data_IF_116227736515
#
_entry.id   IF_116227736515
#
_cell.length_a   1.000
_cell.length_b   1.000
_cell.length_c   1.000
_cell.angle_alpha   90.00
_cell.angle_beta   90.00
_cell.angle_gamma   90.00
#
_symmetry.space_group_name_H-M   'P 1'
#
loop_
_entity.id
_entity.type
_entity.pdbx_description
1 polymer ?
#
# COMPACT_ATOMS: atom_id res chain seq x y z
N UNK A 1 24.18 -4.43 -4.31
CA UNK A 1 23.14 -4.58 -5.53
C UNK A 1 22.32 -5.51 -5.33
N UNK A 2 22.48 -6.62 -3.96
CA UNK A 2 21.70 -7.48 -4.28
C UNK A 2 20.55 -7.48 -3.96
N UNK A 3 19.82 -6.38 -3.39
CA UNK A 3 18.31 -6.35 -2.84
C UNK A 3 17.90 -5.57 -4.23
N UNK A 4 18.09 -4.99 -4.94
CA UNK A 4 17.44 -4.01 -6.45
C UNK A 4 17.60 -5.58 -6.85
N UNK A 5 18.07 -6.27 -7.15
CA UNK A 5 18.37 -7.60 -8.20
C UNK A 5 17.16 -8.48 -7.46
N UNK A 6 16.85 -9.22 -6.23
CA UNK A 6 15.96 -9.42 -5.44
C UNK A 6 14.59 -8.90 -5.75
N UNK A 7 14.32 -7.48 -4.95
CA UNK A 7 13.36 -7.05 -5.97
C UNK A 7 12.49 -7.20 -6.71
N UNK A 8 13.55 -7.34 -7.96
CA UNK A 8 13.28 -6.67 -9.58
C UNK A 8 12.79 -8.23 -9.94
N UNK A 9 13.56 -9.39 -9.50
CA UNK A 9 13.10 -10.62 -9.76
C UNK A 9 11.69 -10.84 -8.85
N UNK A 10 11.43 -10.42 -7.85
CA UNK A 10 10.21 -10.92 -6.92
C UNK A 10 8.94 -9.74 -7.97
N UNK A 11 8.99 -8.26 -8.54
CA UNK A 11 8.46 -7.80 -9.37
C UNK A 11 7.87 -9.13 -11.03
N UNK A 12 8.76 -9.84 -11.42
CA UNK A 12 8.55 -10.35 -12.26
C UNK A 12 7.54 -11.84 -11.81
N UNK A 13 8.25 -12.49 -11.08
CA UNK A 13 7.10 -13.40 -10.20
C UNK A 13 5.89 -12.78 -9.91
N UNK A 14 5.77 -11.75 -9.09
CA UNK A 14 4.31 -11.20 -8.75
C UNK A 14 4.53 -9.74 -8.80
N UNK A 15 3.88 -9.16 -10.00
CA UNK A 15 3.91 -8.04 -10.35
C UNK A 15 3.12 -6.99 -9.39
N UNK A 16 2.10 -7.61 -8.71
CA UNK A 16 1.39 -6.91 -8.37
C UNK A 16 1.15 -7.04 -6.42
N UNK A 17 2.29 -7.72 -6.04
CA UNK A 17 2.89 -7.58 -5.05
C UNK A 17 3.18 -6.07 -4.44
N UNK A 18 2.16 -5.34 -3.95
CA UNK A 18 2.56 -3.59 -3.12
C UNK A 18 3.92 -3.67 -2.79
N UNK A 19 3.52 -4.93 -1.54
CA UNK A 19 5.49 -4.66 -0.80
C UNK A 19 6.94 -4.64 -1.41
N UNK A 20 6.68 -5.14 -2.65
CA UNK A 20 8.06 -5.24 -3.12
C UNK A 20 8.04 -3.82 -4.17
N UNK A 21 7.42 -3.52 -4.65
CA UNK A 21 7.34 -2.28 -4.85
C UNK A 21 7.86 -1.18 -3.96
N UNK A 22 7.45 -1.13 -2.81
CA UNK A 22 7.76 0.03 -1.60
C UNK A 22 8.84 -0.47 -1.32
N UNK A 23 9.23 -1.41 -1.33
CA UNK A 23 10.98 -1.84 -1.02
C UNK A 23 11.88 -1.40 -2.02
N UNK A 24 11.16 -1.58 -3.24
CA UNK A 24 12.30 -1.29 -4.27
C UNK A 24 12.79 0.29 -4.24
N UNK A 25 11.39 0.87 -4.50
CA UNK A 25 11.15 2.22 -4.21
C UNK A 25 12.62 2.87 -3.06
N UNK A 26 12.49 1.84 -2.12
CA UNK A 26 13.58 2.65 -0.90
C UNK A 26 14.12 2.25 -0.81
N UNK A 27 14.79 1.09 -1.60
CA UNK A 27 16.19 1.02 -2.01
C UNK A 27 17.00 1.89 -2.79
N UNK A 28 15.72 2.54 -4.07
CA UNK A 28 16.15 3.47 -4.25
C UNK A 28 16.64 5.02 -4.05
N UNK A 29 15.96 5.15 -3.31
CA UNK A 29 16.08 6.47 -2.28
C UNK A 29 16.75 6.20 -1.36
N UNK A 30 17.58 5.05 -0.36
CA UNK A 30 18.60 4.78 0.29
C UNK A 30 19.93 5.19 -0.80
N UNK A 31 20.04 4.89 -1.95
CA UNK A 31 21.28 5.13 -2.80
C UNK A 31 20.84 6.73 -3.07
N UNK A 32 20.23 7.59 -2.82
CA UNK A 32 20.50 8.69 -3.54
C UNK A 32 19.35 8.74 -4.94
N UNK A 33 19.23 7.97 -5.38
CA UNK A 33 18.67 7.64 -6.46
C UNK A 33 16.70 7.81 -6.86
N UNK A 34 16.75 8.90 -5.87
CA UNK A 34 15.54 9.97 -6.24
C UNK A 34 14.26 9.47 -7.11
N UNK A 35 15.07 10.06 -8.63
CA UNK A 35 13.94 9.69 -9.91
C UNK A 35 13.43 8.40 -9.95
N UNK A 36 14.38 7.63 -9.77
CA UNK A 36 14.20 5.88 -10.03
C UNK A 36 13.27 5.60 -8.88
N UNK A 37 13.37 5.53 -7.50
CA UNK A 37 11.91 5.75 -6.59
C UNK A 37 10.80 6.19 -6.72
N UNK A 38 10.81 7.62 -7.73
CA UNK A 38 9.72 7.90 -8.39
C UNK A 38 9.16 7.44 -9.71
N UNK A 39 10.26 6.91 -10.36
CA UNK A 39 9.27 5.85 -11.48
C UNK A 39 8.98 4.60 -10.91
N UNK A 40 9.32 4.07 -9.78
CA UNK A 40 8.63 3.05 -8.91
C UNK A 40 7.20 3.31 -8.73
N UNK A 41 7.37 4.65 -7.80
CA UNK A 41 6.23 4.86 -7.07
C UNK A 41 5.15 5.07 -8.27
N UNK A 42 5.23 5.65 -9.45
CA UNK A 42 4.50 5.86 -10.78
C UNK A 42 4.20 4.73 -11.19
N UNK A 43 4.78 4.12 -11.24
CA UNK A 43 4.61 2.40 -11.79
C UNK A 43 3.51 1.54 -11.01
N UNK A 44 3.88 2.14 -9.81
CA UNK A 44 2.84 1.52 -8.68
C UNK A 44 1.15 2.02 -8.67
N UNK A 45 1.42 3.46 -9.00
CA UNK A 45 -0.34 3.91 -9.27
C UNK A 45 -0.93 3.81 -10.92
N UNK A 46 0.30 3.40 -11.48
CA UNK A 46 -0.40 3.26 -13.11
C UNK A 46 -1.26 1.64 -12.89
N UNK A 47 -0.20 0.89 -12.18
CA UNK A 47 -1.01 -0.29 -11.73
C UNK A 47 -2.03 -0.60 -10.85
N UNK A 48 -3.05 0.61 -10.12
CA UNK A 48 -3.18 0.80 -8.96
C UNK A 48 -3.36 0.14 -7.79
N UNK A 49 -1.88 -0.21 -7.86
CA UNK A 49 -1.70 -0.59 -6.29
C UNK A 49 -1.38 0.68 -5.47
N UNK A 50 -1.90 0.77 -4.61
CA UNK A 50 -2.56 1.82 -3.80
C UNK A 50 -1.11 1.08 -2.73
N UNK A 51 -0.65 1.59 -2.19
CA UNK A 51 -0.08 1.49 -0.20
C UNK A 51 -1.45 1.24 0.45
N UNK A 52 -1.37 0.51 0.95
CA UNK A 52 -2.46 0.21 1.92
C UNK A 52 -2.09 1.07 2.92
N UNK A 53 -2.62 2.44 3.11
CA UNK A 53 -2.20 3.26 4.38
C UNK A 53 -2.39 1.97 5.39
N UNK A 54 -1.51 1.86 6.26
CA UNK A 54 -1.22 0.63 7.33
C UNK A 54 -3.01 0.88 8.20
N UNK A 55 -3.70 -0.11 8.48
CA UNK A 55 -4.55 -0.08 8.66
C UNK A 55 -5.66 0.24 9.88
N UNK A 56 -4.40 0.96 10.41
CA UNK A 56 -4.47 2.42 12.10
C UNK A 56 -5.16 3.17 12.19
N UNK A 57 -5.66 3.58 10.56
CA UNK A 57 -6.49 5.29 10.74
C UNK A 57 -7.49 4.97 10.24
N UNK A 58 -7.99 4.20 9.60
CA UNK A 58 -9.41 4.50 8.58
C UNK A 58 -10.62 3.63 9.74
N UNK A 59 -9.61 2.95 10.79
CA UNK A 59 -10.99 2.41 11.60
C UNK A 59 -12.04 3.39 12.70
N UNK A 60 -11.81 4.50 12.24
CA UNK A 60 -12.40 5.50 13.40
C UNK A 60 -13.55 6.28 12.69
N UNK A 61 -13.81 6.43 11.89
CA UNK A 61 -15.20 6.46 10.65
C UNK A 61 -16.35 5.78 10.35
N UNK A 62 -15.36 4.31 10.71
CA UNK A 62 -17.14 3.80 10.23
C UNK A 62 -18.15 3.18 11.30
N UNK A 63 -17.44 3.34 12.66
CA UNK A 63 -18.22 2.88 14.13
C UNK A 63 -19.06 3.88 14.58
N UNK A 64 -19.01 5.50 13.80
CA UNK A 64 -20.19 6.47 14.30
C UNK A 64 -21.65 6.81 13.68
N UNK A 65 -21.31 5.53 12.44
CA UNK A 65 -22.71 5.54 12.30
C UNK A 65 -23.67 4.05 11.82
N UNK A 66 -22.74 3.06 12.62
CA UNK A 66 -23.50 1.51 13.08
C UNK A 66 -24.62 2.06 14.77
N UNK A 67 -23.90 2.68 15.23
CA UNK A 67 -24.64 2.95 16.40
C UNK A 67 -25.88 3.47 16.36
N UNK A 68 -26.57 4.31 15.22
CA UNK A 68 -27.79 4.98 15.31
C UNK A 68 -29.19 3.86 14.30
N UNK A 69 -28.60 2.83 14.28
CA UNK A 69 -29.43 1.76 13.19
C UNK A 69 -29.52 1.04 13.92
N UNK A 70 -29.32 0.52 15.62
CA UNK A 70 -29.16 -0.66 16.20
C UNK A 70 -30.43 -0.24 17.37
N UNK A 71 -31.16 0.71 17.53
CA UNK A 71 -31.47 1.77 18.27
C UNK A 71 -33.62 0.94 18.21
N UNK A 72 -33.32 0.73 16.66
CA UNK A 72 -34.70 0.73 16.33
C UNK A 72 -35.15 -1.26 15.76
N UNK A 73 -34.53 -2.05 16.36
CA UNK A 73 -35.17 -3.57 16.44
C UNK A 73 -35.49 -4.00 17.58
N UNK A 74 -35.22 -3.46 19.24
CA UNK A 74 -35.01 -4.29 20.25
C UNK A 74 -36.62 -3.62 20.87
N UNK A 75 -37.62 -3.59 20.28
CA UNK A 75 -38.80 -2.42 21.19
C UNK A 75 -39.29 -3.35 20.53
N UNK A 76 -39.89 -4.88 21.27
CA UNK A 76 -41.28 -5.84 21.08
C UNK A 76 -40.97 -6.72 22.60
#
# INVERSE_FOLDING_TARGET
>A
MIAQYAANNLLQLNPKDSGTYVALANIYAGAGRWEDANKIRKLMNDRGLRKNPGQSWLMVYKDIEQDSSEQLINGE
#
